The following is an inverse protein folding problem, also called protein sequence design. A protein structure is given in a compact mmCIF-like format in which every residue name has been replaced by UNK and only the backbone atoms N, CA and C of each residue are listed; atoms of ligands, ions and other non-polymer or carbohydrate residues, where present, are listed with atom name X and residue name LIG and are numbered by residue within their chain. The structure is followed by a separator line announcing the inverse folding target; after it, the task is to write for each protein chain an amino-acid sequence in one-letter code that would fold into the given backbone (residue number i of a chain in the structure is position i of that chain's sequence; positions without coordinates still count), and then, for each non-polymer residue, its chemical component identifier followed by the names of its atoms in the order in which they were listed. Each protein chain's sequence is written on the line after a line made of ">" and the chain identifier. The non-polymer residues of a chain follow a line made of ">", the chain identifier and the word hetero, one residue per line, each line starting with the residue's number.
data_IF_006557588736
#
_entry.id   IF_006557588736
#
_cell.length_a   1.000
_cell.length_b   1.000
_cell.length_c   1.000
_cell.angle_alpha   90.00
_cell.angle_beta   90.00
_cell.angle_gamma   90.00
#
_symmetry.space_group_name_H-M   'P 1'
#
loop_
_entity.id
_entity.type
_entity.pdbx_description
1 polymer ?
#
# COMPACT_ATOMS: atom_id res chain seq x y z
N UNK A 1 -10.11 25.58 24.99
CA UNK A 1 -9.34 25.41 23.81
C UNK A 1 -8.43 25.16 25.11
N UNK A 2 -7.30 23.89 24.60
CA UNK A 2 -6.27 23.15 25.97
C UNK A 2 -5.23 23.46 24.87
N UNK A 3 -3.87 24.41 25.48
CA UNK A 3 -2.96 25.17 25.14
C UNK A 3 -2.18 23.84 25.72
N UNK A 4 -1.35 23.51 24.56
CA UNK A 4 0.06 22.16 25.57
C UNK A 4 0.64 23.21 25.15
N UNK A 5 1.88 23.74 26.13
CA UNK A 5 3.12 24.22 25.68
C UNK A 5 4.14 23.21 25.10
N UNK A 6 4.82 23.24 24.30
CA UNK A 6 5.69 22.17 23.65
C UNK A 6 7.17 22.53 24.20
N UNK A 7 7.36 22.42 25.25
CA UNK A 7 8.60 22.68 26.28
C UNK A 7 10.15 21.40 25.23
N UNK A 8 10.36 22.28 24.46
CA UNK A 8 11.37 21.12 23.62
C UNK A 8 12.39 22.56 22.81
N UNK A 9 13.68 21.87 22.71
CA UNK A 9 14.47 22.94 22.21
C UNK A 9 14.69 22.87 20.66
N UNK A 10 14.75 23.67 19.67
CA UNK A 10 15.20 23.25 18.14
C UNK A 10 13.94 22.92 17.47
N UNK A 11 12.71 23.38 17.56
CA UNK A 11 11.92 22.84 16.50
C UNK A 11 11.96 23.64 15.14
N UNK A 12 12.45 22.49 14.10
CA UNK A 12 11.81 22.99 12.86
C UNK A 12 10.18 22.89 12.61
N UNK A 13 10.29 23.61 11.24
CA UNK A 13 9.31 23.59 10.79
C UNK A 13 8.55 21.83 11.07
N UNK A 14 7.38 22.16 11.43
CA UNK A 14 6.68 20.63 11.33
C UNK A 14 5.74 19.81 9.93
N UNK A 15 6.13 18.85 9.69
CA UNK A 15 5.00 18.70 8.34
C UNK A 15 4.22 18.06 8.62
N UNK A 16 3.60 17.31 9.70
CA UNK A 16 2.10 16.88 9.98
C UNK A 16 2.05 16.19 11.54
N UNK A 17 1.23 16.08 11.54
CA UNK A 17 0.98 15.49 13.34
C UNK A 17 0.22 14.06 12.83
N UNK A 18 0.42 13.05 14.20
CA UNK A 18 0.49 11.77 13.71
C UNK A 18 -0.42 11.06 14.77
N UNK A 19 -2.01 11.23 14.99
CA UNK A 19 -2.39 9.83 16.15
C UNK A 19 -1.62 8.28 16.35
N UNK A 20 -1.25 8.54 17.62
CA UNK A 20 -0.13 6.75 17.84
C UNK A 20 -1.13 5.75 17.67
N UNK A 21 -1.38 4.41 17.22
CA UNK A 21 -2.36 3.85 17.14
C UNK A 21 -2.42 2.69 18.27
N UNK A 22 -1.45 2.89 18.89
CA UNK A 22 -1.64 1.57 20.24
C UNK A 22 -2.18 2.54 21.45
N UNK A 23 -1.88 4.20 21.91
CA UNK A 23 -2.65 5.14 22.46
C UNK A 23 -3.26 6.35 22.32
N UNK A 24 -4.09 6.78 22.39
CA UNK A 24 -5.54 7.69 22.24
C UNK A 24 -4.98 9.02 23.07
N UNK A 25 -4.37 9.13 23.88
CA UNK A 25 -3.19 9.93 24.39
C UNK A 25 -2.19 10.41 24.08
N UNK A 26 -1.69 9.60 22.89
CA UNK A 26 -0.23 9.96 22.24
C UNK A 26 -0.32 10.40 21.23
N UNK A 27 0.13 11.65 20.70
CA UNK A 27 0.49 12.24 19.67
C UNK A 27 1.99 11.95 19.12
N UNK A 28 2.35 12.03 17.98
CA UNK A 28 3.08 12.50 17.39
C UNK A 28 3.22 13.27 16.11
N UNK A 29 4.70 14.40 16.58
CA UNK A 29 4.70 15.71 15.81
C UNK A 29 5.91 15.50 14.99
N UNK A 30 5.43 15.24 13.84
CA UNK A 30 6.56 15.23 12.70
C UNK A 30 7.36 15.97 12.20
N UNK A 31 8.54 15.92 12.51
CA UNK A 31 9.49 17.03 11.48
C UNK A 31 10.63 15.97 10.27
N UNK A 32 10.85 17.18 9.38
CA UNK A 32 11.70 16.31 8.46
C UNK A 32 13.17 15.15 9.00
N UNK A 33 13.46 15.67 10.16
CA UNK A 33 14.18 14.84 10.29
C UNK A 33 14.31 13.56 11.54
N UNK A 34 13.10 13.62 12.20
CA UNK A 34 12.47 12.60 13.22
C UNK A 34 11.54 12.83 13.83
N UNK A 35 10.73 12.19 14.38
CA UNK A 35 9.43 12.53 15.12
C UNK A 35 9.25 12.49 16.58
N UNK A 36 8.40 13.39 17.06
CA UNK A 36 8.07 13.61 18.27
C UNK A 36 7.06 13.09 18.77
N UNK A 37 7.14 12.18 20.17
CA UNK A 37 6.08 11.15 20.76
C UNK A 37 5.51 12.31 21.94
N UNK A 38 4.38 12.98 22.10
CA UNK A 38 4.10 13.91 23.10
C UNK A 38 3.03 12.87 23.98
N UNK A 39 3.02 12.60 24.83
CA UNK A 39 1.57 12.37 25.85
C UNK A 39 0.67 13.81 25.84
N UNK A 40 -0.72 14.05 25.67
CA UNK A 40 -1.43 14.58 25.62
C UNK A 40 -2.16 14.44 27.35
N UNK A 41 -2.30 14.05 28.51
CA UNK A 41 -2.58 13.70 29.48
C UNK A 41 -1.79 14.07 30.69
N UNK A 42 -0.52 13.83 29.97
CA UNK A 42 0.93 14.22 31.14
C UNK A 42 1.58 16.01 30.38
N UNK A 43 0.72 15.97 29.08
CA UNK A 43 1.93 17.58 28.73
C UNK A 43 3.28 17.22 28.77
N UNK A 44 3.75 16.28 28.29
CA UNK A 44 4.92 15.96 28.32
C UNK A 44 5.51 15.33 27.17
N UNK A 45 6.75 15.33 26.60
CA UNK A 45 7.68 15.01 25.62
C UNK A 45 7.81 13.66 26.40
N UNK A 46 7.28 12.33 25.73
CA UNK A 46 7.60 11.00 25.78
C UNK A 46 9.28 10.58 25.29
N UNK A 47 8.83 10.63 23.96
CA UNK A 47 10.60 10.74 23.27
C UNK A 47 10.21 11.25 21.68
N UNK A 48 11.44 11.84 21.31
CA UNK A 48 12.03 11.87 20.00
C UNK A 48 12.57 10.53 19.08
N UNK A 49 12.22 10.50 18.21
CA UNK A 49 12.41 8.69 17.15
C UNK A 49 13.08 10.11 15.82
N UNK A 50 14.75 9.61 15.82
CA UNK A 50 15.20 10.14 14.63
C UNK A 50 14.84 9.24 13.53
N UNK A 51 14.82 9.46 12.01
CA UNK A 51 14.59 8.81 10.80
C UNK A 51 13.80 8.27 10.63
N UNK A 52 12.17 9.00 11.17
CA UNK A 52 10.63 8.55 11.38
C UNK A 52 9.94 9.42 10.29
N UNK A 53 8.82 8.87 9.68
CA UNK A 53 7.91 9.45 8.88
C UNK A 53 6.75 10.16 9.29
N UNK A 54 6.62 9.10 10.52
CA UNK A 54 5.33 9.20 11.30
C UNK A 54 4.20 7.71 10.75
N UNK A 55 4.48 6.99 10.13
CA UNK A 55 3.80 5.98 9.89
C UNK A 55 4.32 5.03 11.36
N UNK A 56 3.36 4.36 11.81
CA UNK A 56 3.68 3.03 12.78
C UNK A 56 2.78 2.02 12.23
N UNK A 57 3.32 0.91 13.04
CA UNK A 57 2.08 -0.24 13.32
C UNK A 57 1.06 -0.31 14.16
N UNK A 58 -0.11 -0.93 14.12
CA UNK A 58 -0.58 -0.68 15.71
C UNK A 58 -0.31 -1.20 16.45
N UNK A 59 0.77 -1.69 16.86
CA UNK A 59 1.12 -2.13 18.30
C UNK A 59 1.88 -0.74 18.82
N UNK A 60 2.46 0.31 17.67
CA UNK A 60 3.52 1.63 18.34
C UNK A 60 4.33 0.73 18.62
N UNK A 61 5.29 -0.23 18.22
CA UNK A 61 6.58 -0.91 18.16
C UNK A 61 7.24 -0.20 17.19
N UNK A 62 6.97 -0.23 16.10
CA UNK A 62 7.68 -0.66 14.95
C UNK A 62 7.09 0.75 13.73
N UNK A 63 8.16 1.66 13.24
CA UNK A 63 7.67 2.57 12.31
C UNK A 63 8.28 2.42 10.68
N UNK A 64 8.28 3.44 9.78
CA UNK A 64 8.81 3.62 9.11
C UNK A 64 9.09 4.59 8.49
N UNK A 65 11.09 4.83 8.32
CA UNK A 65 11.78 5.64 7.45
C UNK A 65 11.76 5.05 5.77
N UNK A 66 11.35 6.25 5.35
CA UNK A 66 11.29 6.13 3.55
C UNK A 66 11.18 7.78 3.64
N UNK A 67 12.77 8.31 3.34
CA UNK A 67 14.01 9.14 2.85
C UNK A 67 13.15 9.61 1.27
N UNK A 68 13.17 10.92 1.23
CA UNK A 68 13.03 11.79 -0.48
C UNK A 68 14.39 11.18 -1.33
N UNK A 69 15.14 10.59 -0.75
CA UNK A 69 16.90 10.48 -1.54
C UNK A 69 16.36 8.96 -1.97
N UNK A 70 15.17 7.92 -1.65
CA UNK A 70 15.46 6.35 -1.51
C UNK A 70 15.75 6.06 -0.56
N UNK A 71 15.57 4.62 -0.27
CA UNK A 71 15.41 3.42 0.79
C UNK A 71 14.27 3.81 1.06
N UNK A 72 14.01 2.64 2.13
CA UNK A 72 13.03 2.14 3.10
C UNK A 72 13.54 1.34 4.32
N UNK A 73 13.29 1.52 5.32
CA UNK A 73 13.75 0.97 6.55
C UNK A 73 12.78 0.73 7.29
N UNK A 74 12.36 -0.47 8.60
CA UNK A 74 11.75 -0.14 9.07
C UNK A 74 12.61 -0.01 10.50
N UNK A 75 12.10 0.93 11.42
CA UNK A 75 12.86 1.60 12.52
C UNK A 75 11.81 0.62 14.19
N UNK A 76 12.78 0.49 15.03
CA UNK A 76 11.89 0.17 16.44
C UNK A 76 11.67 1.53 16.61
N UNK A 77 10.35 1.81 17.10
CA UNK A 77 10.19 3.22 17.92
C UNK A 77 11.10 3.49 19.21
N UNK A 78 11.08 2.59 20.27
CA UNK A 78 11.49 2.65 21.42
C UNK A 78 12.92 2.44 21.34
N UNK A 79 13.67 1.70 20.38
CA UNK A 79 15.32 1.86 20.65
C UNK A 79 15.86 2.57 19.19
N UNK A 80 15.22 3.23 18.57
CA UNK A 80 15.49 4.21 17.38
C UNK A 80 16.44 3.05 16.40
N UNK A 81 16.62 1.91 16.67
CA UNK A 81 17.43 1.18 15.63
C UNK A 81 16.70 0.54 14.40
N UNK A 82 17.30 0.28 13.53
CA UNK A 82 16.92 -0.49 12.39
C UNK A 82 16.80 -1.34 12.46
N UNK A 83 15.65 -1.77 12.66
CA UNK A 83 15.02 -3.19 12.50
C UNK A 83 15.67 -4.18 11.17
N UNK A 84 14.87 -3.61 10.09
CA UNK A 84 15.20 -4.17 8.94
C UNK A 84 14.92 -3.39 7.95
N UNK A 85 16.26 -3.37 6.90
CA UNK A 85 15.98 -2.52 5.32
C UNK A 85 15.44 -3.58 4.09
N UNK A 86 14.26 -2.67 3.85
CA UNK A 86 13.54 -3.03 2.44
C UNK A 86 13.68 -2.34 1.44
N UNK A 87 14.40 -1.80 1.02
CA UNK A 87 15.30 -0.95 0.43
C UNK A 87 16.76 -0.55 0.57
N UNK A 88 17.78 -0.86 0.03
CA UNK A 88 18.95 -0.32 0.49
C UNK A 88 18.70 1.57 -0.21
N UNK A 89 19.91 2.24 0.83
CA UNK A 89 19.65 3.66 0.30
C UNK A 89 20.69 3.53 -1.29
N UNK A 90 20.44 3.80 -2.17
CA UNK A 90 20.66 4.30 -3.30
C UNK A 90 20.47 5.54 -3.54
N UNK A 91 21.96 6.47 -4.17
CA UNK A 91 21.66 7.86 -4.52
C UNK A 91 20.41 7.92 -5.79
N UNK A 92 19.39 7.92 -5.56
CA UNK A 92 18.72 8.18 -6.81
C UNK A 92 18.16 9.38 -6.85
N UNK A 93 18.65 10.49 -6.34
CA UNK A 93 17.88 12.13 -6.51
C UNK A 93 16.69 12.30 -5.29
N UNK A 94 16.23 13.24 -5.80
CA UNK A 94 15.39 13.86 -4.19
C UNK A 94 14.03 13.73 -4.96
N UNK A 95 13.20 12.66 -4.62
CA UNK A 95 12.00 12.38 -5.15
C UNK A 95 10.65 12.50 -4.52
N UNK A 96 9.51 12.44 -4.59
CA UNK A 96 8.27 11.95 -3.48
C UNK A 96 8.14 10.45 -3.76
N UNK A 97 7.92 10.59 -2.15
CA UNK A 97 7.82 9.16 -1.47
C UNK A 97 6.67 9.25 -1.15
N UNK A 98 5.84 8.28 -0.70
CA UNK A 98 4.83 7.45 -0.01
C UNK A 98 5.02 6.30 0.69
N UNK A 99 5.05 5.87 1.65
CA UNK A 99 5.32 4.84 2.41
C UNK A 99 4.24 4.73 3.61
N UNK A 100 3.75 4.13 3.26
CA UNK A 100 2.56 3.33 5.01
C UNK A 100 2.48 1.73 5.46
N UNK A 101 1.96 1.39 6.22
CA UNK A 101 1.64 -0.23 6.64
C UNK A 101 0.41 -0.28 5.81
N UNK A 102 -0.05 -1.67 5.94
CA UNK A 102 -1.44 -1.76 5.67
C UNK A 102 -2.16 -1.86 7.28
N UNK A 103 -3.60 -1.83 7.08
CA UNK A 103 -3.87 -1.75 8.11
C UNK A 103 -3.85 -3.14 9.19
N UNK A 104 -3.20 -4.38 8.59
CA UNK A 104 -2.94 -5.15 8.98
C UNK A 104 -1.47 -5.67 9.20
N UNK A 105 -0.49 -5.33 8.98
CA UNK A 105 0.70 -4.94 9.69
C UNK A 105 1.37 -6.16 8.69
N UNK A 106 0.62 -6.29 7.52
CA UNK A 106 1.63 -7.71 6.73
C UNK A 106 2.61 -7.12 6.19
N UNK A 107 1.89 -5.68 5.46
CA UNK A 107 2.81 -5.64 4.29
C UNK A 107 3.34 -3.99 4.32
N UNK A 108 3.97 -3.17 3.59
CA UNK A 108 4.70 -2.04 3.60
C UNK A 108 4.34 -1.97 2.42
N UNK A 109 3.40 -0.77 1.71
CA UNK A 109 3.24 -0.16 0.62
C UNK A 109 4.28 1.02 0.59
N UNK A 110 5.16 0.90 -0.85
CA UNK A 110 6.11 2.18 -0.83
C UNK A 110 5.74 2.92 -2.38
N UNK A 111 5.62 4.06 -2.73
CA UNK A 111 5.64 4.49 -4.01
C UNK A 111 6.46 5.49 -4.24
N UNK A 112 7.49 5.21 -5.01
CA UNK A 112 8.39 6.13 -6.04
C UNK A 112 8.13 6.81 -7.19
N UNK A 113 7.96 8.57 -7.13
CA UNK A 113 7.37 9.37 -8.15
C UNK A 113 8.22 9.47 -9.04
N UNK A 114 9.93 9.34 -9.77
CA UNK A 114 10.61 8.89 -10.29
C UNK A 114 10.30 7.61 -11.59
N UNK A 115 9.91 6.73 -10.78
CA UNK A 115 9.94 5.11 -11.17
C UNK A 115 8.16 5.01 -11.50
N UNK A 116 7.02 5.84 -11.15
CA UNK A 116 5.88 5.40 -11.05
C UNK A 116 5.21 4.21 -10.80
N UNK A 117 6.33 3.78 -9.29
CA UNK A 117 6.44 2.29 -9.24
C UNK A 117 5.09 2.17 -7.99
N UNK A 118 4.56 1.40 -7.42
CA UNK A 118 3.56 1.31 -6.34
C UNK A 118 4.36 -0.52 -5.96
N UNK A 119 5.31 -0.67 -4.88
CA UNK A 119 6.00 -1.66 -4.56
C UNK A 119 5.58 -2.22 -3.01
N UNK A 120 5.15 -2.90 -2.78
CA UNK A 120 4.76 -4.50 -1.78
C UNK A 120 5.58 -4.92 -0.97
N UNK A 121 6.08 -4.89 0.18
CA UNK A 121 6.62 -5.47 0.73
C UNK A 121 6.15 -6.29 1.86
N UNK A 122 7.01 -7.82 1.79
CA UNK A 122 6.18 -8.92 3.16
C UNK A 122 7.10 -8.10 4.48
N UNK A 123 6.72 -7.87 5.68
CA UNK A 123 7.37 -7.30 6.73
C UNK A 123 8.01 -8.49 7.15
N UNK A 124 7.52 -9.60 7.45
CA UNK A 124 8.22 -10.97 8.31
C UNK A 124 9.63 -11.32 7.52
N UNK A 125 9.82 -11.31 6.17
CA UNK A 125 11.24 -11.41 5.71
C UNK A 125 11.57 -10.28 4.69
N UNK A 126 10.85 -9.43 4.35
CA UNK A 126 11.67 -8.22 4.00
C UNK A 126 11.45 -8.06 2.29
N UNK A 127 10.61 -9.44 1.75
CA UNK A 127 10.86 -9.37 -0.03
C UNK A 127 9.83 -8.82 0.08
N UNK A 128 9.98 -8.20 -1.84
CA UNK A 128 9.25 -7.20 -2.56
C UNK A 128 8.60 -8.46 -2.91
N UNK A 129 7.02 -8.40 -3.10
CA UNK A 129 6.00 -9.48 -3.35
C UNK A 129 5.02 -8.81 -4.29
N UNK A 130 5.38 -7.67 -4.93
CA UNK A 130 4.45 -6.56 -6.05
C UNK A 130 5.65 -5.83 -6.19
N UNK A 131 5.33 -5.20 -7.65
CA UNK A 131 5.76 -3.99 -7.99
C UNK A 131 4.98 -3.69 -9.62
N UNK A 132 3.95 -2.67 -8.74
CA UNK A 132 2.82 -2.42 -10.35
C UNK A 132 3.68 -0.87 -10.43
N UNK A 133 3.57 -0.99 -11.91
CA UNK A 133 4.03 0.76 -12.34
C UNK A 133 2.08 1.27 -13.05
N UNK A 134 2.14 2.35 -12.59
CA UNK A 134 1.18 3.55 -12.63
C UNK A 134 1.39 3.89 -14.02
N UNK A 135 0.06 3.92 -14.39
CA UNK A 135 -0.25 4.61 -15.90
C UNK A 135 0.19 6.16 -16.00
N UNK A 136 0.49 7.10 -14.76
CA UNK A 136 0.56 8.49 -14.83
C UNK A 136 1.24 8.49 -12.78
N UNK A 137 1.45 9.88 -12.49
CA UNK A 137 1.96 10.22 -11.04
C UNK A 137 1.07 10.11 -10.48
N UNK A 138 1.50 9.08 -8.71
CA UNK A 138 -0.10 9.12 -8.29
C UNK A 138 0.08 9.83 -7.10
N UNK A 139 -1.51 10.52 -7.06
CA UNK A 139 -1.75 12.56 -6.03
C UNK A 139 -2.53 10.82 -5.04
N UNK A 140 -2.93 9.97 -4.98
CA UNK A 140 -3.34 9.59 -3.73
C UNK A 140 -3.04 8.29 -3.84
N UNK A 141 -3.23 7.61 -2.75
CA UNK A 141 -3.21 6.01 -2.33
C UNK A 141 -3.48 5.88 -1.28
N UNK A 142 -4.57 4.78 -1.12
CA UNK A 142 -5.16 4.54 0.48
C UNK A 142 -4.82 2.88 0.83
N UNK A 143 -4.88 2.27 1.61
CA UNK A 143 -5.12 1.11 1.96
C UNK A 143 -6.97 0.79 2.46
N UNK A 144 -7.31 -0.56 2.59
CA UNK A 144 -8.38 -0.69 2.72
C UNK A 144 -8.26 -1.42 4.23
N UNK A 145 -9.19 -1.42 5.20
CA UNK A 145 -9.31 -1.91 6.45
C UNK A 145 -8.69 -2.70 6.94
N UNK A 146 -9.37 -4.01 6.02
CA UNK A 146 -8.99 -5.25 6.27
C UNK A 146 -7.18 -5.74 5.71
N UNK A 147 -6.15 -4.63 4.47
CA UNK A 147 -4.89 -4.52 5.10
C UNK A 147 -4.72 -5.75 3.44
N UNK A 148 -6.02 -5.54 2.43
CA UNK A 148 -6.03 -6.44 1.53
C UNK A 148 -5.99 -5.70 0.47
N UNK A 149 -6.81 -4.64 0.18
CA UNK A 149 -6.75 -3.94 -1.34
C UNK A 149 -6.04 -2.62 -0.93
N UNK A 150 -5.63 -2.10 -2.34
CA UNK A 150 -4.87 -0.06 -2.11
C UNK A 150 -5.90 0.05 -3.29
N UNK A 151 -5.76 1.25 -3.36
CA UNK A 151 -6.48 2.10 -4.22
C UNK A 151 -5.95 3.00 -4.68
N UNK A 152 -5.26 3.41 -5.67
CA UNK A 152 -4.04 4.55 -6.48
C UNK A 152 -5.25 5.69 -7.09
N UNK A 153 -5.45 7.02 -7.22
CA UNK A 153 -5.36 8.47 -7.89
C UNK A 153 -4.26 8.44 -8.38
N UNK A 154 -4.54 8.41 -9.80
CA UNK A 154 -3.16 8.95 -11.10
C UNK A 154 -3.07 10.79 -10.86
N UNK A 155 -2.77 11.19 -11.58
CA UNK A 155 -2.47 12.78 -12.30
C UNK A 155 -3.65 12.67 -13.42
N UNK A 156 -3.41 11.42 -14.08
CA UNK A 156 -4.44 11.52 -15.32
C UNK A 156 -5.88 11.30 -15.53
N UNK A 157 -6.76 11.13 -14.07
CA UNK A 157 -7.72 10.99 -13.52
C UNK A 157 -7.87 9.50 -13.63
N UNK A 158 -6.97 8.64 -13.55
CA UNK A 158 -7.28 7.16 -13.47
C UNK A 158 -7.54 7.06 -11.95
N UNK A 159 -8.67 5.83 -11.92
CA UNK A 159 -8.62 5.23 -10.55
C UNK A 159 -8.28 3.91 -10.79
N UNK A 160 -7.45 3.05 -9.73
CA UNK A 160 -6.53 1.29 -10.08
C UNK A 160 -6.91 0.97 -8.56
N UNK A 161 -7.78 0.69 -8.31
CA UNK A 161 -7.59 -1.06 -7.03
C UNK A 161 -7.25 -2.31 -7.75
N UNK A 162 -6.17 -2.37 -6.71
CA UNK A 162 -5.13 -3.77 -6.88
C UNK A 162 -5.36 -4.35 -5.62
N UNK A 163 -5.68 -5.77 -5.42
CA UNK A 163 -5.59 -7.19 -4.27
C UNK A 163 -4.00 -7.13 -3.89
N UNK A 164 -3.54 -7.01 -2.79
CA UNK A 164 -2.76 -7.36 -2.12
C UNK A 164 -2.65 -9.18 -2.38
N UNK A 165 -1.89 -9.90 -3.20
CA UNK A 165 -2.47 -11.35 -2.86
C UNK A 165 -0.54 -11.73 -2.48
N UNK A 166 -0.68 -11.86 -1.28
CA UNK A 166 0.75 -12.39 -0.82
C UNK A 166 0.87 -14.43 -1.31
N UNK A 167 1.89 -15.04 -2.09
CA UNK A 167 1.61 -16.33 -2.60
C UNK A 167 2.02 -17.48 -1.53
N UNK A 168 2.89 -16.73 -0.60
CA UNK A 168 2.92 -17.67 0.19
C UNK A 168 1.65 -17.66 1.75
N UNK A 169 0.74 -16.72 1.81
CA UNK A 169 -0.25 -16.46 2.34
C UNK A 169 -1.91 -17.12 1.72
N UNK A 170 -2.06 -18.66 2.38
CA UNK A 170 -2.78 -19.19 1.99
C UNK A 170 -4.69 -18.45 1.68
N UNK A 171 -4.87 -17.38 2.39
CA UNK A 171 -6.10 -17.03 2.91
C UNK A 171 -6.27 -15.74 1.33
N UNK A 172 -4.68 -15.69 0.66
CA UNK A 172 -4.54 -14.88 -0.62
C UNK A 172 -5.25 -15.56 -1.53
N UNK A 173 -5.24 -16.82 -1.44
CA UNK A 173 -6.34 -17.27 -2.45
C UNK A 173 -7.74 -17.29 -2.75
N UNK A 174 -8.43 -17.53 -1.45
CA UNK A 174 -9.37 -17.88 -0.87
C UNK A 174 -10.30 -16.11 -1.18
N UNK A 175 -9.29 -15.19 -0.44
CA UNK A 175 -9.85 -14.12 -1.22
C UNK A 175 -9.86 -13.50 -2.48
N UNK A 176 -8.37 -13.90 -3.51
CA UNK A 176 -8.91 -13.71 -4.99
C UNK A 176 -9.92 -14.67 -5.56
N UNK A 177 -10.25 -15.71 -5.06
CA UNK A 177 -11.81 -16.72 -5.43
C UNK A 177 -12.30 -15.54 -5.16
N UNK A 178 -12.75 -15.60 -3.99
CA UNK A 178 -14.17 -14.59 -3.52
C UNK A 178 -14.69 -13.21 -4.18
N UNK A 179 -13.85 -12.74 -4.83
CA UNK A 179 -13.72 -11.55 -5.88
C UNK A 179 -14.63 -11.91 -7.14
N UNK A 180 -16.29 -10.96 -6.80
CA UNK A 180 -17.04 -11.13 -8.51
C UNK A 180 -16.29 -11.02 -9.36
N UNK A 181 -15.42 -10.12 -10.07
CA UNK A 181 -14.59 -10.47 -11.02
C UNK A 181 -14.22 -11.94 -11.32
N UNK A 182 -13.91 -12.72 -10.86
CA UNK A 182 -13.29 -13.87 -11.06
C UNK A 182 -14.39 -15.36 -10.78
N UNK A 183 -15.68 -14.19 -10.20
CA UNK A 183 -16.55 -15.66 -10.17
C UNK A 183 -17.59 -15.27 -11.48
N UNK A 184 -17.37 -14.40 -12.25
CA UNK A 184 -18.13 -14.16 -13.69
C UNK A 184 -17.74 -15.46 -14.26
N UNK A 185 -15.97 -15.43 -14.57
CA UNK A 185 -15.81 -16.44 -15.17
C UNK A 185 -16.01 -18.05 -14.98
N UNK A 186 -16.35 -18.08 -13.87
CA UNK A 186 -16.54 -19.52 -13.12
C UNK A 186 -18.34 -19.65 -13.86
N UNK A 187 -19.16 -18.76 -13.51
CA UNK A 187 -20.75 -18.83 -14.28
C UNK A 187 -20.59 -19.55 -15.44
N UNK A 188 -19.74 -18.42 -16.36
CA UNK A 188 -19.62 -18.80 -18.35
C UNK A 188 -19.00 -19.99 -18.26
N UNK A 189 -17.95 -20.57 -17.80
CA UNK A 189 -17.43 -21.74 -17.45
C UNK A 189 -17.89 -23.13 -17.17
N UNK A 190 -19.18 -22.74 -16.23
CA UNK A 190 -20.14 -24.05 -15.89
C UNK A 190 -21.70 -24.63 -16.86
N UNK A 191 -21.48 -23.36 -17.80
CA UNK A 191 -22.95 -23.82 -18.30
C UNK A 191 -22.76 -24.52 -19.70
N UNK A 192 -23.54 -26.09 -19.14
CA UNK A 192 -24.03 -26.35 -20.15
C UNK A 192 -24.49 -26.22 -20.83
N UNK A 193 -24.66 -26.50 -22.48
CA UNK A 193 -25.54 -26.09 -23.30
C UNK A 193 -26.75 -26.66 -23.33
N UNK A 194 -27.74 -26.00 -22.49
CA UNK A 194 -29.19 -26.59 -22.38
C UNK A 194 -29.79 -25.60 -21.36
N UNK A 195 -29.25 -25.00 -20.98
CA UNK A 195 -30.51 -24.35 -18.93
C UNK A 195 -30.63 -22.96 -19.63
N UNK A 196 -32.17 -23.08 -20.37
CA UNK A 196 -32.47 -21.29 -20.44
C UNK A 196 -33.36 -20.79 -19.48
N UNK A 197 -32.88 -19.74 -18.70
CA UNK A 197 -32.87 -18.90 -17.81
C UNK A 197 -34.26 -18.05 -18.05
N UNK A 198 -35.54 -18.63 -17.66
CA UNK A 198 -36.45 -17.25 -17.45
C UNK A 198 -36.24 -16.17 -16.67
N UNK A 199 -35.69 -14.92 -16.78
CA UNK A 199 -36.43 -13.69 -16.34
C UNK A 199 -35.27 -12.49 -17.70
N UNK A 200 -35.78 -11.80 -17.99
CA UNK A 200 -35.38 -10.66 -18.59
C UNK A 200 -34.18 -9.69 -18.17
N UNK A 201 -32.86 -9.94 -18.83
CA UNK A 201 -32.26 -9.15 -18.32
C UNK A 201 -31.49 -8.68 -20.21
N UNK A 202 -32.47 -7.70 -20.91
CA UNK A 202 -31.97 -7.00 -22.29
C UNK A 202 -30.35 -6.78 -22.49
N UNK A 203 -29.55 -7.39 -22.88
CA UNK A 203 -28.09 -6.51 -22.88
C UNK A 203 -27.87 -7.14 -24.59
N UNK A 204 -28.09 -6.23 -25.28
CA UNK A 204 -28.14 -6.98 -27.15
C UNK A 204 -27.03 -7.18 -27.54
N UNK A 205 -26.33 -8.07 -27.96
CA UNK A 205 -25.40 -8.79 -28.26
C UNK A 205 -25.06 -7.96 -29.17
N UNK A 206 -23.48 -7.52 -29.37
CA UNK A 206 -22.86 -7.11 -30.96
C UNK A 206 -21.76 -7.88 -30.02
N UNK A 207 -21.08 -8.86 -30.53
CA UNK A 207 -19.88 -9.39 -30.06
C UNK A 207 -18.95 -8.96 -29.71
N UNK A 208 -18.49 -8.85 -28.62
CA UNK A 208 -16.84 -8.40 -28.31
C UNK A 208 -15.91 -9.83 -27.72
N UNK A 209 -16.38 -10.56 -27.99
CA UNK A 209 -15.88 -12.09 -27.65
C UNK A 209 -14.85 -11.94 -28.33
N UNK A 210 -14.52 -12.14 -29.57
CA UNK A 210 -13.70 -12.52 -30.77
C UNK A 210 -12.29 -11.68 -30.44
N UNK A 211 -11.97 -10.49 -30.17
CA UNK A 211 -11.28 -9.50 -30.12
C UNK A 211 -10.53 -9.64 -28.99
N UNK A 212 -11.39 -9.60 -28.01
CA UNK A 212 -10.84 -9.63 -26.45
C UNK A 212 -9.74 -10.48 -26.11
N UNK A 213 -10.41 -12.23 -26.83
CA UNK A 213 -9.59 -13.00 -26.18
C UNK A 213 -8.34 -12.99 -27.07
N UNK A 214 -8.53 -13.02 -28.69
CA UNK A 214 -7.35 -13.06 -29.68
C UNK A 214 -6.41 -11.76 -28.95
N UNK A 215 -6.49 -10.78 -28.53
CA UNK A 215 -5.64 -10.01 -28.03
C UNK A 215 -5.19 -10.34 -26.88
N UNK A 216 -5.69 -11.29 -25.70
CA UNK A 216 -5.29 -11.76 -24.45
C UNK A 216 -4.43 -12.92 -24.78
N UNK A 217 -4.71 -13.73 -26.02
CA UNK A 217 -3.42 -14.84 -26.52
C UNK A 217 -2.85 -14.19 -27.35
N UNK A 218 -2.42 -12.99 -27.75
CA UNK A 218 -1.15 -12.48 -28.51
C UNK A 218 -0.56 -11.91 -27.46
N UNK A 219 -1.16 -11.18 -26.32
CA UNK A 219 0.25 -10.67 -25.47
C UNK A 219 0.70 -11.53 -24.84
N UNK A 220 0.22 -12.98 -24.54
CA UNK A 220 0.63 -13.90 -23.92
C UNK A 220 2.06 -14.90 -24.47
N UNK A 221 1.76 -14.91 -25.68
CA UNK A 221 2.72 -15.36 -26.49
C UNK A 221 3.98 -14.27 -26.61
N UNK A 222 3.93 -13.15 -26.45
CA UNK A 222 5.10 -12.75 -26.52
C UNK A 222 5.83 -11.86 -25.90
N UNK A 223 5.48 -12.32 -24.60
CA UNK A 223 6.07 -11.73 -23.23
C UNK A 223 6.51 -12.77 -22.59
N UNK A 224 7.55 -13.08 -22.58
CA UNK A 224 8.48 -14.20 -22.10
C UNK A 224 8.92 -13.65 -20.51
N UNK A 225 8.06 -13.04 -19.88
CA UNK A 225 8.02 -11.98 -18.59
C UNK A 225 7.73 -12.83 -17.28
N UNK A 226 9.00 -12.62 -16.43
CA UNK A 226 8.28 -13.43 -14.87
C UNK A 226 7.30 -12.46 -14.53
N UNK A 227 5.80 -13.54 -14.53
CA UNK A 227 4.93 -12.71 -13.95
C UNK A 227 5.08 -12.37 -12.11
N UNK A 228 5.01 -11.01 -12.52
CA UNK A 228 4.36 -10.42 -11.02
C UNK A 228 3.30 -11.34 -10.31
N UNK A 229 3.48 -11.95 -9.44
CA UNK A 229 1.88 -12.71 -8.89
C UNK A 229 1.45 -11.83 -8.07
N UNK A 230 1.63 -10.70 -8.02
CA UNK A 230 0.51 -10.17 -6.94
C UNK A 230 0.08 -8.61 -7.65
N UNK A 231 -1.15 -8.80 -8.87
CA UNK A 231 -1.71 -7.66 -9.04
C UNK A 231 -3.08 -8.67 -9.58
N UNK A 232 -4.36 -8.84 -9.19
CA UNK A 232 -5.55 -8.68 -9.49
C UNK A 232 -5.89 -6.73 -10.01
N UNK A 233 -5.99 -6.71 -11.10
CA UNK A 233 -6.48 -5.69 -11.78
C UNK A 233 -8.19 -6.03 -11.81
N UNK A 234 -9.11 -5.50 -11.37
CA UNK A 234 -10.62 -5.69 -11.59
C UNK A 234 -10.66 -5.22 -12.56
#
# INVERSE_FOLDING_TARGET
>A
MYNIHLKYQNYIEYSHLVAMPHDSNWIAVIDPEKGNILDLKKKALVRSVPRWNGNAMQEGKIGLYAPTRGGLELINLKTTKTTKVLIPKVAEGVFQVTAFFTESDKHVVYYHSRHRTVRVFRISDGKMIANYKTSAEVKAIAGNEQGNFIVIGCLDGSLTTLAIADPEEESSQEMLESLPSRRLNRRLSTKEPGEVEEEGDVLNAKNPMGTALQVARFVAKARGIQKSRACAVS
#
